data_IF_190029012237
#
_entry.id   IF_190029012237
#
_cell.length_a   1.000
_cell.length_b   1.000
_cell.length_c   1.000
_cell.angle_alpha   90.00
_cell.angle_beta   90.00
_cell.angle_gamma   90.00
#
_symmetry.space_group_name_H-M   'P 1'
#
loop_
_entity.id
_entity.type
_entity.pdbx_description
1 polymer ?
#
# COMPACT_ATOMS: atom_id res chain seq x y z
N UNK A 1 -54.38 -38.15 -18.65
CA UNK A 1 -52.56 -38.20 -19.14
C UNK A 1 -52.17 -36.45 -19.40
N UNK A 2 -52.17 -35.37 -18.54
CA UNK A 2 -52.06 -34.02 -18.96
C UNK A 2 -50.50 -34.09 -19.11
N UNK A 3 -49.99 -33.36 -20.46
CA UNK A 3 -48.18 -32.55 -20.24
C UNK A 3 -48.12 -31.58 -19.38
N UNK A 4 -46.68 -32.37 -18.73
CA UNK A 4 -46.45 -30.93 -18.17
C UNK A 4 -46.37 -29.87 -18.96
N UNK A 5 -46.75 -28.63 -18.73
CA UNK A 5 -45.89 -27.62 -19.58
C UNK A 5 -44.60 -27.12 -19.30
N UNK A 6 -43.99 -26.39 -20.12
CA UNK A 6 -42.58 -26.26 -20.35
C UNK A 6 -42.61 -25.09 -19.28
N UNK A 7 -41.58 -25.31 -18.33
CA UNK A 7 -40.80 -24.55 -17.12
C UNK A 7 -40.17 -23.23 -17.84
N UNK A 8 -40.62 -22.03 -18.06
CA UNK A 8 -39.51 -20.84 -18.50
C UNK A 8 -38.61 -21.20 -17.93
N UNK A 9 -37.61 -20.75 -19.03
CA UNK A 9 -36.13 -20.89 -19.43
C UNK A 9 -35.39 -20.03 -18.63
N UNK A 10 -34.64 -20.27 -17.05
CA UNK A 10 -34.00 -19.44 -16.95
C UNK A 10 -32.64 -19.28 -16.96
N UNK A 11 -32.71 -18.32 -18.52
CA UNK A 11 -30.77 -18.37 -19.05
C UNK A 11 -30.17 -17.34 -17.96
N UNK A 12 -29.82 -17.33 -16.94
CA UNK A 12 -28.99 -16.85 -16.17
C UNK A 12 -27.51 -17.99 -16.71
N UNK A 13 -26.44 -17.08 -17.08
CA UNK A 13 -25.65 -17.80 -17.49
C UNK A 13 -24.76 -17.92 -16.58
N UNK A 14 -24.59 -19.82 -16.14
CA UNK A 14 -23.69 -20.46 -15.13
C UNK A 14 -22.38 -20.26 -14.96
N UNK A 15 -21.76 -19.16 -15.23
CA UNK A 15 -20.23 -19.27 -15.30
C UNK A 15 -19.62 -18.04 -14.67
N UNK A 16 -19.09 -18.40 -13.40
CA UNK A 16 -17.83 -16.91 -12.95
C UNK A 16 -17.44 -15.93 -13.89
N UNK A 17 -17.71 -14.69 -13.70
CA UNK A 17 -16.88 -13.59 -14.09
C UNK A 17 -16.64 -12.45 -12.87
N UNK A 18 -16.24 -11.42 -13.80
CA UNK A 18 -15.70 -10.41 -13.33
C UNK A 18 -16.38 -9.31 -14.30
N UNK A 19 -16.76 -7.99 -13.57
CA UNK A 19 -16.85 -6.83 -14.01
C UNK A 19 -16.80 -5.94 -13.13
N UNK A 20 -17.77 -4.91 -14.00
CA UNK A 20 -17.28 -3.23 -12.55
C UNK A 20 -18.77 -2.36 -12.93
N UNK A 21 -18.71 -1.76 -11.88
CA UNK A 21 -19.96 -0.55 -12.13
C UNK A 21 -19.57 0.38 -11.29
N UNK A 22 -20.40 1.56 -11.61
CA UNK A 22 -19.89 2.87 -11.44
C UNK A 22 -19.58 4.00 -12.25
N UNK A 23 -18.92 4.92 -12.19
CA UNK A 23 -18.35 6.32 -12.65
C UNK A 23 -17.24 6.39 -13.13
N UNK A 24 -16.60 7.01 -13.94
CA UNK A 24 -15.31 6.91 -14.41
C UNK A 24 -14.90 8.35 -14.92
N UNK A 25 -13.92 8.99 -14.28
CA UNK A 25 -13.47 10.30 -15.12
C UNK A 25 -13.82 10.44 -16.26
N UNK A 26 -13.74 10.23 -17.51
CA UNK A 26 -14.15 10.13 -18.62
C UNK A 26 -15.13 10.37 -19.42
N UNK A 27 -16.20 9.44 -18.71
CA UNK A 27 -17.59 9.45 -18.67
C UNK A 27 -18.75 10.54 -17.79
N UNK A 28 -19.73 11.03 -18.58
CA UNK A 28 -21.03 11.56 -17.69
C UNK A 28 -21.86 10.35 -17.20
N UNK A 29 -22.44 9.25 -17.23
CA UNK A 29 -22.95 8.66 -17.27
C UNK A 29 -22.25 6.86 -16.32
N UNK A 30 -23.29 6.46 -15.95
CA UNK A 30 -22.74 5.35 -15.56
C UNK A 30 -22.14 4.14 -16.03
N UNK A 31 -21.35 3.67 -16.16
CA UNK A 31 -20.41 2.54 -16.69
C UNK A 31 -20.43 0.94 -15.79
N UNK A 32 -20.43 0.33 -16.92
CA UNK A 32 -21.08 -1.01 -16.14
C UNK A 32 -20.48 -2.44 -17.74
N UNK A 33 -20.19 -3.27 -17.02
CA UNK A 33 -19.68 -4.39 -17.95
C UNK A 33 -19.47 -5.49 -17.09
N UNK A 34 -19.70 -6.72 -17.78
CA UNK A 34 -19.16 -8.40 -17.09
C UNK A 34 -20.42 -8.50 -15.91
N UNK A 35 -21.47 -7.98 -15.31
CA UNK A 35 -22.40 -8.11 -13.91
C UNK A 35 -23.74 -7.96 -14.26
N UNK A 36 -24.42 -9.04 -13.42
CA UNK A 36 -26.04 -8.63 -13.87
C UNK A 36 -27.10 -7.86 -13.25
N UNK A 37 -27.95 -7.44 -13.97
CA UNK A 37 -28.47 -5.87 -13.89
C UNK A 37 -29.18 -6.44 -12.45
N UNK A 38 -30.06 -7.24 -12.32
CA UNK A 38 -30.80 -7.10 -10.82
C UNK A 38 -29.81 -6.88 -9.34
N UNK A 39 -28.72 -7.70 -10.07
CA UNK A 39 -27.39 -7.33 -8.68
C UNK A 39 -26.79 -5.84 -9.14
N UNK A 40 -26.41 -5.39 -10.16
CA UNK A 40 -25.96 -3.90 -9.94
C UNK A 40 -27.21 -2.85 -9.39
N UNK A 41 -28.56 -3.39 -9.68
CA UNK A 41 -29.94 -2.34 -9.34
C UNK A 41 -29.96 -2.31 -7.98
N UNK A 42 -29.85 -3.55 -7.18
CA UNK A 42 -29.54 -3.75 -5.81
C UNK A 42 -28.44 -3.56 -4.76
N UNK A 43 -27.31 -3.40 -5.75
CA UNK A 43 -25.97 -2.78 -5.34
C UNK A 43 -26.21 -1.02 -5.29
N UNK A 44 -26.88 -0.35 -6.47
CA UNK A 44 -26.54 0.86 -6.31
C UNK A 44 -27.69 1.87 -5.64
N UNK A 45 -29.15 0.86 -5.56
CA UNK A 45 -30.22 1.27 -4.72
C UNK A 45 -28.80 1.69 -2.86
N UNK A 46 -28.64 0.58 -2.48
CA UNK A 46 -27.45 0.44 -1.76
C UNK A 46 -26.47 1.47 -1.83
N UNK A 47 -25.94 1.91 -2.26
CA UNK A 47 -24.53 2.32 -2.65
C UNK A 47 -25.14 3.90 -2.29
N UNK A 48 -26.39 4.55 -3.28
CA UNK A 48 -27.39 5.74 -3.50
C UNK A 48 -27.36 6.18 -1.79
N UNK A 49 -28.30 4.79 -1.12
CA UNK A 49 -28.57 5.17 0.23
C UNK A 49 -27.34 5.86 1.22
N UNK A 50 -26.51 4.59 1.00
CA UNK A 50 -25.03 4.90 2.27
C UNK A 50 -24.68 6.68 1.82
N UNK A 51 -24.57 6.64 0.22
CA UNK A 51 -23.62 7.93 0.17
C UNK A 51 -24.58 9.09 0.64
N UNK A 52 -26.26 9.02 0.49
CA UNK A 52 -27.37 10.16 0.91
C UNK A 52 -26.72 9.86 2.89
N UNK A 53 -26.96 8.88 3.43
CA UNK A 53 -26.81 9.02 4.66
C UNK A 53 -25.28 9.65 5.46
N UNK A 54 -23.90 9.29 4.23
CA UNK A 54 -23.32 9.76 4.97
C UNK A 54 -22.98 11.26 4.44
N UNK A 55 -23.38 11.84 3.30
CA UNK A 55 -24.18 13.09 2.73
C UNK A 55 -24.42 13.44 4.62
N UNK A 56 -25.51 13.27 5.09
CA UNK A 56 -26.52 13.44 6.47
C UNK A 56 -25.31 13.93 7.62
N UNK A 57 -24.46 12.81 7.24
CA UNK A 57 -24.03 12.50 9.06
C UNK A 57 -22.35 13.39 8.85
N UNK A 58 -21.74 13.77 7.73
CA UNK A 58 -20.67 14.17 7.92
C UNK A 58 -20.53 15.66 7.09
N UNK A 59 -22.13 16.43 6.09
CA UNK A 59 -22.15 17.68 6.08
C UNK A 59 -21.37 18.08 4.88
N UNK A 60 -20.71 19.33 5.18
CA UNK A 60 -19.61 19.71 3.96
C UNK A 60 -18.32 19.27 3.69
N UNK A 61 -18.18 18.15 5.17
CA UNK A 61 -16.68 16.94 5.50
C UNK A 61 -17.11 16.03 4.29
N UNK A 62 -18.25 15.80 4.12
CA UNK A 62 -18.81 14.58 3.25
C UNK A 62 -17.67 14.30 1.72
N UNK A 63 -17.48 15.47 0.91
CA UNK A 63 -17.00 15.37 -0.17
C UNK A 63 -15.21 15.26 -0.01
N UNK A 64 -15.18 15.63 0.80
CA UNK A 64 -13.38 15.41 1.34
C UNK A 64 -13.06 14.06 1.74
N UNK A 65 -14.09 13.84 2.94
CA UNK A 65 -14.26 11.98 3.58
C UNK A 65 -14.68 10.90 2.10
N UNK A 66 -14.70 11.41 1.56
CA UNK A 66 -14.98 10.48 0.57
C UNK A 66 -14.01 10.37 -0.81
N UNK A 67 -13.72 11.32 -1.25
CA UNK A 67 -12.54 11.57 -1.90
C UNK A 67 -11.20 10.83 -1.84
N UNK A 68 -10.79 10.92 -0.41
CA UNK A 68 -9.81 10.78 0.35
C UNK A 68 -9.78 9.45 1.02
N UNK A 69 -10.92 8.72 0.92
CA UNK A 69 -11.22 7.47 1.79
C UNK A 69 -10.58 6.45 0.70
N UNK A 70 -9.78 5.47 1.77
CA UNK A 70 -8.73 4.24 0.84
C UNK A 70 -9.66 3.37 0.09
N UNK A 71 -9.45 2.45 -0.65
CA UNK A 71 -10.09 1.17 -1.55
C UNK A 71 -10.53 0.05 -0.52
N UNK A 72 -11.71 -0.01 -0.23
CA UNK A 72 -12.51 -0.94 0.28
C UNK A 72 -12.36 -2.40 -0.15
N UNK A 73 -12.35 -3.11 0.13
CA UNK A 73 -12.12 -4.87 -0.02
C UNK A 73 -13.24 -5.49 0.26
N UNK A 74 -13.92 -6.27 -0.29
CA UNK A 74 -15.40 -6.94 0.60
C UNK A 74 -15.46 -7.96 -0.08
N UNK A 75 -16.24 -9.09 0.50
CA UNK A 75 -16.83 -10.56 0.00
C UNK A 75 -17.98 -10.53 0.93
N UNK A 76 -18.95 -11.51 0.27
CA UNK A 76 -20.03 -11.57 0.37
C UNK A 76 -20.53 -12.97 -0.41
N UNK A 77 -21.11 -13.43 0.82
CA UNK A 77 -22.06 -14.76 0.55
C UNK A 77 -22.98 -15.04 -0.25
N UNK A 78 -22.94 -16.25 -0.45
CA UNK A 78 -24.46 -16.08 -1.26
C UNK A 78 -25.11 -15.81 -0.44
N UNK A 79 -26.61 -15.22 -0.84
CA UNK A 79 -27.54 -15.16 -0.49
C UNK A 79 -27.84 -13.17 0.22
N UNK A 80 -26.96 -12.94 0.03
CA UNK A 80 -26.60 -11.31 0.31
C UNK A 80 -27.08 -10.56 -0.53
N UNK A 81 -26.62 -10.79 -1.61
CA UNK A 81 -27.10 -10.26 -2.79
C UNK A 81 -27.48 -10.75 -4.09
N UNK A 82 -27.83 -12.06 -3.63
CA UNK A 82 -28.87 -12.41 -4.73
C UNK A 82 -28.13 -14.25 -4.66
N UNK A 83 -28.14 -15.17 -6.00
CA UNK A 83 -27.88 -16.74 -5.68
C UNK A 83 -26.47 -16.73 -5.98
N UNK A 84 -25.68 -16.26 -5.81
CA UNK A 84 -24.06 -15.34 -6.15
C UNK A 84 -23.59 -15.05 -4.94
N UNK A 85 -22.35 -15.62 -4.71
CA UNK A 85 -21.12 -14.64 -3.92
C UNK A 85 -20.29 -13.89 -4.82
N UNK A 86 -19.97 -12.85 -4.49
CA UNK A 86 -19.33 -11.41 -4.50
C UNK A 86 -18.11 -10.84 -3.89
N UNK A 87 -17.08 -10.84 -4.63
CA UNK A 87 -15.44 -10.34 -4.15
C UNK A 87 -15.22 -9.20 -4.97
N UNK A 88 -15.06 -8.11 -4.21
CA UNK A 88 -14.62 -7.03 -4.91
C UNK A 88 -13.84 -5.91 -4.59
N UNK A 89 -13.29 -4.75 -4.78
CA UNK A 89 -12.37 -3.46 -4.09
C UNK A 89 -14.12 -2.27 -4.77
N UNK A 90 -13.93 -1.77 -4.03
CA UNK A 90 -14.64 -0.17 -4.06
C UNK A 90 -13.96 0.89 -3.66
N UNK A 91 -13.73 1.77 -5.22
CA UNK A 91 -13.04 3.07 -5.28
C UNK A 91 -13.86 4.24 -4.79
N UNK A 92 -13.72 5.39 -4.11
CA UNK A 92 -13.77 6.40 -4.64
C UNK A 92 -13.38 7.19 -6.15
N UNK A 93 -14.69 7.83 -6.71
CA UNK A 93 -14.48 7.84 -7.91
C UNK A 93 -15.41 9.31 -8.58
N UNK A 94 -15.85 9.66 -9.33
CA UNK A 94 -16.42 10.85 -10.00
C UNK A 94 -16.19 10.90 -11.25
N UNK A 95 -17.61 11.19 -12.27
CA UNK A 95 -17.75 11.60 -13.34
C UNK A 95 -16.75 12.91 -13.62
N UNK A 96 -17.38 13.14 -15.24
CA UNK A 96 -16.55 14.24 -15.77
C UNK A 96 -17.38 15.40 -15.15
N UNK A 97 -18.14 16.05 -14.69
CA UNK A 97 -18.49 16.84 -14.43
C UNK A 97 -18.41 17.12 -12.99
N UNK A 98 -17.75 16.03 -12.24
CA UNK A 98 -17.37 16.18 -10.58
C UNK A 98 -17.90 15.25 -9.84
N UNK A 99 -19.75 14.94 -9.96
CA UNK A 99 -20.28 14.38 -9.23
C UNK A 99 -19.60 13.08 -8.97
N UNK A 100 -19.35 12.38 -7.60
CA UNK A 100 -19.15 11.64 -6.68
C UNK A 100 -19.50 10.76 -6.34
N UNK A 101 -19.23 9.48 -7.29
CA UNK A 101 -20.16 8.09 -6.81
C UNK A 101 -19.24 6.73 -7.32
N UNK A 102 -18.84 5.70 -6.23
CA UNK A 102 -17.78 4.79 -6.54
C UNK A 102 -17.73 4.02 -7.61
N UNK A 103 -16.61 3.49 -7.95
CA UNK A 103 -16.07 2.46 -8.95
C UNK A 103 -15.93 1.45 -8.17
N UNK A 104 -16.45 0.22 -8.56
CA UNK A 104 -16.74 -1.36 -7.79
C UNK A 104 -16.46 -2.16 -9.26
N UNK A 105 -15.12 -2.58 -8.84
CA UNK A 105 -14.39 -4.08 -9.67
C UNK A 105 -14.77 -5.31 -8.98
N UNK A 106 -14.98 -6.55 -9.62
CA UNK A 106 -15.74 -7.36 -8.68
C UNK A 106 -15.98 -8.43 -9.40
N UNK A 107 -15.71 -9.82 -9.04
CA UNK A 107 -15.47 -11.12 -9.30
C UNK A 107 -17.50 -11.67 -8.75
N UNK A 108 -18.12 -12.31 -9.73
CA UNK A 108 -19.03 -13.05 -9.47
C UNK A 108 -18.95 -14.26 -9.48
N UNK A 109 -18.87 -15.07 -8.26
CA UNK A 109 -18.99 -16.58 -8.06
C UNK A 109 -20.31 -17.22 -7.78
N UNK A 110 -20.51 -18.19 -8.78
CA UNK A 110 -21.73 -18.87 -8.84
C UNK A 110 -21.86 -20.00 -8.12
N UNK A 111 -20.63 -20.84 -8.07
CA UNK A 111 -20.30 -21.77 -7.66
C UNK A 111 -19.48 -22.12 -6.34
N UNK A 112 -18.53 -20.89 -5.90
CA UNK A 112 -18.20 -20.93 -4.44
C UNK A 112 -19.22 -21.08 -3.32
N UNK A 113 -18.49 -21.89 -2.28
CA UNK A 113 -19.48 -22.59 -1.52
C UNK A 113 -18.85 -22.33 -0.16
N UNK A 114 -17.23 -22.19 0.03
CA UNK A 114 -16.50 -22.10 0.99
C UNK A 114 -16.44 -20.79 2.28
N UNK A 115 -16.18 -21.02 3.40
CA UNK A 115 -16.09 -19.78 3.91
C UNK A 115 -15.85 -18.77 3.56
N UNK A 116 -16.19 -17.42 3.46
CA UNK A 116 -15.85 -15.85 2.49
C UNK A 116 -14.07 -15.90 3.34
N UNK A 117 -13.59 -15.98 4.53
CA UNK A 117 -12.51 -15.86 4.46
C UNK A 117 -11.41 -16.68 3.99
N UNK A 118 -11.46 -17.78 2.98
CA UNK A 118 -11.11 -18.55 2.63
C UNK A 118 -10.29 -17.64 1.56
N UNK A 119 -11.55 -16.83 0.62
CA UNK A 119 -11.12 -15.61 -0.24
C UNK A 119 -10.00 -14.53 0.00
N UNK A 120 -10.72 -14.11 1.06
CA UNK A 120 -9.72 -13.06 2.00
C UNK A 120 -8.17 -13.24 2.07
N UNK A 121 -7.55 -14.69 2.18
CA UNK A 121 -6.24 -14.72 2.03
C UNK A 121 -5.77 -14.41 0.50
N UNK A 122 -6.50 -14.39 -0.42
CA UNK A 122 -5.92 -14.11 -1.60
C UNK A 122 -5.77 -12.48 -2.07
N UNK A 123 -4.95 -12.20 -1.26
CA UNK A 123 -4.72 -10.58 -1.36
C UNK A 123 -3.79 -9.93 -2.50
N UNK A 124 -3.56 -10.83 -3.64
CA UNK A 124 -2.64 -10.74 -4.96
C UNK A 124 -4.10 -10.09 -5.86
N UNK A 125 -5.31 -11.09 -5.69
CA UNK A 125 -6.45 -10.10 -6.37
C UNK A 125 -7.04 -9.66 -6.08
N UNK A 126 -6.74 -8.95 -4.64
CA UNK A 126 -7.43 -7.62 -4.21
C UNK A 126 -6.36 -6.77 -4.70
N UNK A 127 -5.42 -6.69 -5.01
CA UNK A 127 -3.99 -5.55 -4.68
C UNK A 127 -4.34 -5.36 -6.61
N UNK A 128 -4.05 -6.55 -7.43
CA UNK A 128 -4.52 -6.16 -8.60
C UNK A 128 -6.10 -5.72 -8.87
N UNK A 129 -6.92 -6.14 -8.56
CA UNK A 129 -8.21 -5.09 -8.77
C UNK A 129 -8.25 -3.51 -8.47
N UNK A 130 -7.45 -3.34 -7.29
CA UNK A 130 -7.55 -2.14 -6.67
C UNK A 130 -6.33 -1.02 -7.83
N UNK A 131 -5.24 -1.58 -8.19
CA UNK A 131 -4.49 -1.36 -9.17
C UNK A 131 -5.41 -1.10 -10.83
N UNK A 132 -6.49 -2.02 -10.75
CA UNK A 132 -6.89 -1.87 -12.49
C UNK A 132 -7.90 -0.74 -12.23
N UNK A 133 -8.78 -0.59 -10.94
CA UNK A 133 -9.35 0.51 -10.70
C UNK A 133 -8.71 1.80 -10.52
N UNK A 134 -8.16 2.26 -10.10
CA UNK A 134 -7.15 3.50 -9.64
C UNK A 134 -7.04 3.53 -11.18
N UNK A 135 -6.44 2.94 -12.09
CA UNK A 135 -6.40 3.29 -13.35
C UNK A 135 -7.87 4.37 -13.97
N UNK A 136 -8.99 4.35 -13.53
CA UNK A 136 -9.67 5.14 -13.51
C UNK A 136 -9.78 6.14 -13.65
N UNK A 137 -8.63 6.68 -12.15
CA UNK A 137 -8.17 8.08 -12.09
C UNK A 137 -7.49 8.74 -12.80
N UNK A 138 -6.67 8.12 -14.04
CA UNK A 138 -5.70 8.62 -14.68
C UNK A 138 -6.35 9.98 -15.60
N UNK A 139 -5.21 10.52 -16.02
CA UNK A 139 -5.81 11.52 -17.12
C UNK A 139 -5.64 10.26 -18.66
N UNK A 140 -4.75 9.69 -18.79
CA UNK A 140 -4.97 8.88 -20.13
C UNK A 140 -6.00 7.64 -20.10
N UNK A 141 -6.70 7.69 -18.70
CA UNK A 141 -7.68 6.81 -18.90
C UNK A 141 -8.25 6.53 -20.08
N UNK A 142 -7.90 5.02 -20.82
CA UNK A 142 -8.93 4.17 -22.09
C UNK A 142 -10.08 3.39 -20.94
N UNK A 143 -11.34 3.43 -21.43
CA UNK A 143 -12.23 2.99 -21.05
C UNK A 143 -12.27 1.29 -21.89
N UNK A 144 -11.70 1.12 -23.08
CA UNK A 144 -11.43 0.21 -23.79
C UNK A 144 -10.51 -0.62 -23.47
N UNK A 145 -8.94 -0.33 -22.90
CA UNK A 145 -8.17 -1.02 -22.43
C UNK A 145 -8.42 -1.64 -21.01
N UNK A 146 -9.26 -0.09 -20.11
CA UNK A 146 -9.56 -0.85 -18.74
C UNK A 146 -10.91 -2.14 -18.86
N UNK A 147 -11.72 -2.21 -19.49
CA UNK A 147 -12.63 -3.39 -19.73
C UNK A 147 -11.38 -4.55 -20.38
N UNK A 148 -10.55 -4.02 -21.24
CA UNK A 148 -9.68 -5.31 -21.64
C UNK A 148 -8.64 -5.86 -20.26
N UNK A 149 -8.20 -5.19 -19.75
CA UNK A 149 -7.88 -5.44 -18.68
C UNK A 149 -8.57 -6.19 -17.34
N UNK A 150 -9.72 -5.53 -17.41
CA UNK A 150 -10.72 -6.38 -16.28
C UNK A 150 -11.35 -8.27 -16.97
N UNK A 151 -11.06 -8.21 -18.19
CA UNK A 151 -11.02 -9.66 -18.75
C UNK A 151 -10.18 -10.26 -18.46
N UNK A 152 -9.09 -9.81 -18.41
CA UNK A 152 -7.69 -10.44 -18.19
C UNK A 152 -7.27 -10.69 -16.74
N UNK A 153 -8.10 -10.60 -15.88
CA UNK A 153 -8.13 -10.52 -14.14
C UNK A 153 -8.30 -12.07 -13.82
N UNK A 154 -7.54 -12.94 -13.42
CA UNK A 154 -7.87 -14.06 -13.05
C UNK A 154 -8.66 -13.86 -12.33
N UNK A 155 -10.10 -14.96 -12.03
CA UNK A 155 -10.78 -15.10 -10.77
C UNK A 155 -9.92 -15.44 -9.41
N UNK A 156 -10.72 -14.67 -8.41
CA UNK A 156 -10.10 -14.74 -7.00
C UNK A 156 -10.22 -16.41 -6.61
N UNK A 157 -9.24 -17.17 -6.09
CA UNK A 157 -8.66 -18.23 -5.93
C UNK A 157 -8.78 -18.23 -4.04
N UNK A 158 -9.87 -19.58 -3.48
CA UNK A 158 -10.04 -19.51 -1.83
C UNK A 158 -8.53 -20.34 -1.84
N UNK A 159 -7.63 -19.89 -0.39
CA UNK A 159 -6.66 -20.32 -0.11
C UNK A 159 -7.25 -21.36 0.66
N UNK A 160 -6.44 -22.94 0.99
CA UNK A 160 -6.05 -23.30 1.92
C UNK A 160 -5.72 -22.86 3.49
N UNK A 161 -5.98 -22.89 4.35
CA UNK A 161 -5.45 -21.90 5.92
C UNK A 161 -6.17 -23.54 6.56
N UNK A 162 -5.05 -25.06 7.16
CA UNK A 162 -5.08 -25.64 8.13
C UNK A 162 -5.84 -25.32 8.87
N UNK A 163 -6.32 -24.23 9.68
CA UNK A 163 -7.18 -23.51 10.97
C UNK A 163 -8.54 -22.77 10.07
N UNK A 164 -8.36 -23.04 8.75
CA UNK A 164 -10.04 -22.23 8.28
C UNK A 164 -11.17 -23.09 9.56
N UNK A 165 -11.83 -22.34 9.95
CA UNK A 165 -12.89 -22.95 10.66
C UNK A 165 -13.79 -23.86 9.39
N UNK A 166 -13.98 -25.00 9.58
CA UNK A 166 -14.98 -25.81 9.14
C UNK A 166 -16.21 -24.69 9.14
N UNK A 167 -17.05 -25.19 7.77
CA UNK A 167 -18.67 -23.91 7.98
C UNK A 167 -19.02 -25.22 9.04
N UNK A 168 -19.58 -24.03 10.21
CA UNK A 168 -20.52 -24.27 10.94
C UNK A 168 -21.63 -24.65 10.60
N UNK A 169 -22.26 -25.59 10.16
CA UNK A 169 -23.62 -25.71 9.31
C UNK A 169 -24.84 -25.10 10.14
N UNK A 170 -25.00 -24.00 11.04
CA UNK A 170 -25.73 -23.50 12.11
C UNK A 170 -25.43 -21.84 12.07
N UNK A 171 -25.51 -21.25 10.79
CA UNK A 171 -25.77 -19.86 10.69
C UNK A 171 -27.22 -19.39 9.76
N UNK A 172 -28.03 -18.51 10.88
CA UNK A 172 -29.11 -18.10 10.10
C UNK A 172 -29.25 -17.08 9.36
N UNK A 173 -28.18 -16.31 8.67
CA UNK A 173 -27.85 -16.09 7.84
C UNK A 173 -26.53 -15.73 7.21
N UNK A 174 -26.77 -15.52 5.63
CA UNK A 174 -25.46 -14.95 5.29
C UNK A 174 -24.60 -13.95 5.57
N UNK A 175 -23.46 -13.67 5.17
CA UNK A 175 -22.56 -12.60 5.67
C UNK A 175 -21.67 -12.12 4.53
N UNK A 176 -21.25 -10.83 4.86
CA UNK A 176 -20.33 -9.97 4.12
C UNK A 176 -19.46 -9.26 5.16
N UNK A 177 -18.01 -9.53 4.62
CA UNK A 177 -16.84 -9.06 4.87
C UNK A 177 -16.63 -7.63 4.22
N UNK A 178 -16.08 -6.28 4.67
CA UNK A 178 -15.93 -4.78 4.59
C UNK A 178 -14.50 -4.53 5.06
N UNK A 179 -13.63 -4.46 4.38
CA UNK A 179 -12.36 -4.38 5.05
C UNK A 179 -11.32 -3.22 4.06
N UNK A 180 -10.58 -2.19 4.85
CA UNK A 180 -9.52 -0.98 4.03
C UNK A 180 -8.31 -1.59 4.73
N UNK A 181 -6.95 -1.37 4.36
CA UNK A 181 -5.72 -1.37 4.54
C UNK A 181 -5.54 -0.22 4.70
N UNK A 182 -5.26 0.13 6.17
CA UNK A 182 -5.20 1.39 7.15
C UNK A 182 -3.96 1.50 6.49
N UNK A 183 -3.59 2.94 6.29
CA UNK A 183 -2.75 3.15 5.27
C UNK A 183 -1.44 3.44 5.90
N UNK A 184 -1.55 3.83 7.69
CA UNK A 184 -0.44 4.02 8.41
C UNK A 184 0.08 2.72 9.13
N UNK A 185 -0.82 2.32 9.40
CA UNK A 185 -0.56 0.92 10.43
C UNK A 185 -0.36 -0.43 8.97
N UNK A 186 -0.59 -0.42 7.78
CA UNK A 186 -1.08 -1.58 6.72
C UNK A 186 -1.52 -2.58 7.79
N UNK A 187 -2.74 -2.85 8.64
CA UNK A 187 -3.42 -3.25 9.56
C UNK A 187 -4.87 -3.45 8.61
N UNK A 188 -5.59 -4.58 8.12
CA UNK A 188 -6.80 -4.49 7.72
C UNK A 188 -7.71 -4.14 9.01
N UNK A 189 -8.18 -3.62 8.55
CA UNK A 189 -9.69 -2.86 9.47
C UNK A 189 -11.00 -3.10 8.92
N UNK A 190 -11.67 -3.62 9.68
CA UNK A 190 -13.19 -4.01 8.72
C UNK A 190 -14.12 -4.49 9.71
N UNK A 191 -15.02 -4.60 8.62
CA UNK A 191 -16.61 -5.22 9.45
C UNK A 191 -17.17 -6.00 9.11
N UNK A 192 -17.36 -7.20 9.55
CA UNK A 192 -18.65 -8.35 9.47
C UNK A 192 -19.78 -7.68 9.71
N UNK A 193 -20.88 -8.45 8.68
CA UNK A 193 -22.20 -7.92 8.45
C UNK A 193 -23.12 -9.30 8.25
N UNK A 194 -24.04 -9.14 9.25
CA UNK A 194 -24.52 -10.34 9.23
C UNK A 194 -26.64 -9.93 7.98
N UNK A 195 -26.59 -10.46 6.74
CA UNK A 195 -27.53 -10.62 5.99
C UNK A 195 -27.03 -9.23 4.75
N UNK A 196 -28.30 -8.61 4.24
CA UNK A 196 -27.80 -7.75 3.62
C UNK A 196 -27.77 -6.12 4.06
N UNK A 197 -26.43 -5.56 3.83
CA UNK A 197 -25.97 -4.39 3.97
C UNK A 197 -26.65 -3.30 4.27
N UNK A 198 -27.09 -2.92 5.35
CA UNK A 198 -28.09 -1.26 5.77
C UNK A 198 -27.46 -0.43 5.48
N UNK A 199 -27.97 0.90 5.26
CA UNK A 199 -27.75 2.11 4.59
C UNK A 199 -26.40 2.39 6.08
N UNK A 200 -26.90 2.16 7.33
CA UNK A 200 -26.16 2.77 8.69
C UNK A 200 -24.78 1.52 8.66
N UNK A 201 -24.82 0.54 7.54
CA UNK A 201 -23.71 0.33 7.39
C UNK A 201 -22.70 0.11 6.91
N UNK A 202 -22.89 1.11 5.73
CA UNK A 202 -22.13 1.83 4.79
C UNK A 202 -21.43 2.72 5.26
N UNK A 203 -22.27 3.81 6.15
CA UNK A 203 -21.01 4.52 6.99
C UNK A 203 -20.06 4.46 7.86
N UNK A 204 -20.27 3.23 8.45
CA UNK A 204 -19.06 2.26 8.78
C UNK A 204 -18.01 2.04 8.43
N UNK A 205 -18.05 2.04 6.68
CA UNK A 205 -17.25 1.99 5.81
C UNK A 205 -16.05 3.75 6.08
N UNK A 206 -16.66 3.97 6.44
CA UNK A 206 -16.00 6.01 6.72
C UNK A 206 -15.89 6.83 7.65
N UNK A 207 -16.05 5.34 9.10
CA UNK A 207 -16.18 6.21 10.29
C UNK A 207 -14.52 6.66 10.59
N UNK A 208 -13.89 5.95 9.92
CA UNK A 208 -11.93 6.00 10.97
C UNK A 208 -11.43 7.03 10.23
N UNK A 209 -12.05 7.87 9.09
CA UNK A 209 -11.00 8.74 7.99
C UNK A 209 -10.96 10.11 9.00
N UNK A 210 -9.97 9.57 10.05
CA UNK A 210 -9.31 10.88 10.70
C UNK A 210 -8.20 11.63 9.41
N UNK A 211 -9.52 13.16 8.97
CA UNK A 211 -9.17 14.41 8.26
C UNK A 211 -8.38 15.17 9.36
N UNK A 212 -7.07 15.62 8.98
CA UNK A 212 -6.44 16.78 9.55
C UNK A 212 -8.10 17.93 9.95
N UNK A 213 -8.06 17.98 11.05
CA UNK A 213 -8.81 19.13 11.35
C UNK A 213 -8.13 20.59 10.31
N UNK A 214 -9.45 21.02 9.91
CA UNK A 214 -9.61 22.33 9.45
C UNK A 214 -8.16 23.49 10.28
N UNK A 215 -7.77 24.47 9.65
CA UNK A 215 -6.96 25.41 10.38
C UNK A 215 -8.17 26.35 10.72
N UNK A 216 -8.03 26.35 12.05
CA UNK A 216 -9.30 27.41 12.55
C UNK A 216 -8.55 28.68 12.42
N UNK A 217 -9.37 29.66 12.25
CA UNK A 217 -8.93 31.25 11.95
C UNK A 217 -8.80 31.28 13.32
N UNK A 218 -7.94 32.42 13.10
CA UNK A 218 -7.49 33.24 14.16
C UNK A 218 -8.07 33.82 15.17
N UNK A 219 -8.91 33.72 16.66
CA UNK A 219 -9.54 34.37 17.34
C UNK A 219 -7.78 34.49 18.59
N UNK A 220 -7.23 35.67 18.52
CA UNK A 220 -6.64 35.53 19.89
C UNK A 220 -6.79 36.24 20.83
N UNK A 221 -6.55 35.90 22.33
CA UNK A 221 -6.73 36.46 23.43
C UNK A 221 -7.09 35.74 24.72
N UNK A 222 -6.45 36.38 26.01
CA UNK A 222 -4.85 36.46 26.32
C UNK A 222 -4.59 35.51 27.41
N UNK A 223 -3.41 35.20 27.76
CA UNK A 223 -2.46 34.67 28.47
C UNK A 223 -2.69 34.98 29.99
N UNK A 224 -2.91 34.03 31.16
CA UNK A 224 -2.97 34.90 32.27
C UNK A 224 -1.29 33.69 33.22
N UNK A 225 -0.72 34.31 34.08
CA UNK A 225 0.32 34.24 34.42
C UNK A 225 0.14 33.26 35.92
N UNK A 226 0.84 32.50 36.00
CA UNK A 226 0.83 31.25 37.20
C UNK A 226 1.66 30.49 37.81
N UNK A 227 3.24 31.11 38.28
CA UNK A 227 3.96 30.56 39.23
C UNK A 227 4.43 29.17 39.20
N UNK A 228 6.00 28.73 39.02
CA UNK A 228 6.47 27.74 39.02
C UNK A 228 7.15 27.42 40.35
N UNK A 229 6.80 25.71 41.35
CA UNK A 229 7.75 25.50 41.99
C UNK A 229 8.24 24.18 41.64
N UNK A 230 9.30 23.60 42.22
CA UNK A 230 9.70 22.35 42.49
C UNK A 230 11.04 22.76 43.38
N UNK A 231 11.61 21.77 43.92
CA UNK A 231 11.50 20.20 43.93
C UNK A 231 11.35 19.51 45.78
N UNK A 232 11.12 18.43 45.91
CA UNK A 232 11.31 17.62 46.84
C UNK A 232 12.00 16.11 46.83
N UNK A 233 12.99 15.75 48.06
CA UNK A 233 13.72 14.24 47.68
C UNK A 233 12.96 13.39 48.67
N UNK A 234 13.47 12.46 47.87
CA UNK A 234 13.32 10.71 47.91
C UNK A 234 13.58 9.82 49.46
N UNK A 235 13.07 9.06 50.08
CA UNK A 235 14.49 8.06 50.35
C UNK A 235 14.36 6.46 49.91
N UNK A 236 14.93 5.66 50.29
CA UNK A 236 15.47 4.17 50.07
C UNK A 236 15.08 3.55 49.87
N UNK A 237 15.29 2.05 49.07
CA UNK A 237 14.60 0.90 49.35
C UNK A 237 15.37 0.23 50.77
N UNK A 238 14.91 -1.40 50.69
CA UNK A 238 15.69 -2.30 51.27
C UNK A 238 15.85 -3.52 50.14
N UNK A 239 17.25 -3.91 50.00
CA UNK A 239 17.81 -5.09 49.51
C UNK A 239 18.05 -6.33 49.92
N UNK A 240 17.83 -7.86 48.70
CA UNK A 240 18.14 -9.35 49.05
C UNK A 240 18.00 -9.74 47.91
N UNK A 241 18.62 -11.17 46.97
CA UNK A 241 19.83 -11.14 46.46
C UNK A 241 19.62 -12.47 45.71
N UNK A 242 20.78 -13.13 44.43
CA UNK A 242 20.93 -13.29 43.53
C UNK A 242 20.13 -14.47 42.52
N UNK A 243 19.18 -13.93 41.48
CA UNK A 243 18.85 -15.04 40.85
C UNK A 243 19.43 -15.10 39.28
N UNK A 244 20.15 -15.85 39.22
CA UNK A 244 20.84 -16.54 37.60
C UNK A 244 20.71 -15.28 36.45
N UNK A 245 22.41 -14.98 35.92
CA UNK A 245 22.72 -14.55 34.81
C UNK A 245 21.56 -14.62 33.63
N UNK A 246 20.98 -13.15 33.34
CA UNK A 246 19.84 -13.18 32.86
C UNK A 246 20.68 -13.90 31.14
N UNK A 247 20.15 -14.42 29.84
CA UNK A 247 20.60 -14.46 28.46
C UNK A 247 20.93 -13.45 27.64
N UNK A 248 21.67 -13.25 27.08
CA UNK A 248 22.26 -11.95 26.56
C UNK A 248 21.21 -11.52 25.60
N UNK A 249 20.19 -10.66 26.06
CA UNK A 249 19.19 -10.06 25.42
C UNK A 249 19.64 -10.11 23.82
N UNK A 250 19.19 -10.66 22.86
CA UNK A 250 18.51 -10.14 21.81
C UNK A 250 18.64 -8.84 21.11
N UNK A 251 19.09 -8.43 20.63
CA UNK A 251 18.75 -6.83 20.17
C UNK A 251 17.90 -7.07 18.64
N UNK A 252 17.10 -6.83 18.46
CA UNK A 252 16.15 -6.51 17.38
C UNK A 252 16.16 -5.56 16.56
N UNK A 253 16.56 -5.75 15.30
CA UNK A 253 16.44 -4.54 14.47
C UNK A 253 15.08 -4.00 14.78
N UNK A 254 14.89 -2.55 14.10
CA UNK A 254 13.76 -1.76 14.43
C UNK A 254 13.69 -0.79 13.29
N UNK A 255 12.96 -0.14 12.99
CA UNK A 255 12.76 0.84 11.43
C UNK A 255 11.01 1.48 11.33
N UNK A 256 11.78 2.34 10.68
CA UNK A 256 10.69 3.22 10.22
C UNK A 256 11.02 3.28 8.86
N UNK A 257 9.44 4.19 7.77
CA UNK A 257 9.38 4.00 7.31
C UNK A 257 7.87 4.73 6.62
N UNK A 258 8.37 5.86 5.94
CA UNK A 258 7.51 6.77 4.98
C UNK A 258 6.97 7.16 3.75
N UNK A 259 6.53 7.47 2.78
CA UNK A 259 6.22 7.56 1.63
C UNK A 259 5.34 8.65 1.09
N UNK A 260 5.25 9.42 0.53
CA UNK A 260 4.53 10.69 -0.35
C UNK A 260 4.31 10.78 -1.57
N UNK A 261 3.75 11.63 -2.29
CA UNK A 261 3.68 11.88 -3.92
C UNK A 261 4.51 13.22 -3.30
N UNK A 262 5.26 13.70 -2.67
CA UNK A 262 5.12 14.89 -2.67
C UNK A 262 4.11 16.33 -3.11
N UNK A 263 3.92 17.32 -3.44
CA UNK A 263 3.02 18.73 -3.05
C UNK A 263 2.64 18.47 -4.59
N UNK A 264 3.26 17.98 -5.65
CA UNK A 264 2.41 18.28 -6.99
C UNK A 264 1.75 17.29 -7.75
N UNK A 265 2.54 16.07 -6.99
CA UNK A 265 1.52 14.73 -8.19
C UNK A 265 0.56 14.23 -7.37
N UNK A 266 0.24 14.02 -8.22
CA UNK A 266 -1.41 13.19 -7.40
C UNK A 266 -1.61 11.62 -7.36
N UNK A 267 -0.42 11.08 -7.90
CA UNK A 267 -0.19 9.90 -7.69
C UNK A 267 1.43 9.45 -7.25
N UNK A 268 1.67 8.58 -6.24
CA UNK A 268 2.85 8.29 -5.79
C UNK A 268 3.61 6.92 -6.82
N UNK A 269 4.43 6.96 -7.58
CA UNK A 269 5.24 6.20 -8.68
C UNK A 269 6.14 5.22 -7.49
N UNK A 270 6.61 5.79 -6.19
CA UNK A 270 7.59 4.97 -5.63
C UNK A 270 7.01 3.98 -4.76
N UNK A 271 7.47 2.96 -4.20
CA UNK A 271 6.82 1.32 -3.59
C UNK A 271 8.02 0.91 -2.73
N UNK A 272 7.48 0.52 -1.63
CA UNK A 272 8.26 0.24 -0.04
C UNK A 272 8.22 -1.32 0.07
N UNK A 273 9.50 -2.24 0.37
CA UNK A 273 9.45 -3.37 0.58
C UNK A 273 10.00 -3.34 1.75
N UNK A 274 9.58 -3.71 2.97
CA UNK A 274 9.61 -3.80 4.73
C UNK A 274 9.50 -5.74 5.07
N UNK A 275 10.28 -6.27 5.68
CA UNK A 275 10.42 -7.47 6.67
C UNK A 275 11.44 -7.44 7.24
N UNK A 276 10.79 -7.83 8.66
CA UNK A 276 12.39 -8.02 9.61
C UNK A 276 12.56 -9.36 9.64
N UNK A 277 12.25 -10.56 9.34
CA UNK A 277 12.24 -11.79 9.18
C UNK A 277 12.29 -12.67 8.22
N UNK A 278 13.02 -12.78 7.38
CA UNK A 278 14.89 -12.17 7.50
C UNK A 278 14.77 -10.78 6.95
N UNK A 279 15.61 -9.27 7.61
CA UNK A 279 15.48 -8.32 7.62
C UNK A 279 16.00 -7.95 6.13
N UNK A 280 14.89 -7.76 5.47
CA UNK A 280 15.16 -7.02 4.07
C UNK A 280 14.13 -5.63 3.44
N UNK A 281 14.77 -4.65 3.16
CA UNK A 281 14.38 -3.32 3.51
C UNK A 281 14.90 -2.85 1.74
N UNK A 282 13.14 -2.30 0.63
CA UNK A 282 13.63 -2.03 -0.45
C UNK A 282 13.00 -0.67 -0.58
N UNK A 283 13.59 0.27 -1.71
CA UNK A 283 12.81 1.52 -2.19
C UNK A 283 12.83 1.23 -3.97
N UNK A 284 12.06 1.21 -4.47
CA UNK A 284 11.77 0.66 -5.66
C UNK A 284 10.97 2.67 -6.27
N UNK A 285 11.83 3.44 -6.91
CA UNK A 285 11.40 4.85 -7.32
C UNK A 285 11.25 4.93 -8.73
N UNK A 286 9.77 5.03 -9.70
CA UNK A 286 9.20 4.68 -10.85
C UNK A 286 9.58 5.47 -11.52
N UNK A 287 10.09 4.88 -12.60
CA UNK A 287 10.60 5.42 -13.95
C UNK A 287 9.67 5.47 -14.86
N UNK A 288 9.24 6.55 -15.70
CA UNK A 288 8.27 6.25 -16.77
C UNK A 288 6.80 7.72 -16.57
N UNK A 289 5.97 7.56 -17.34
CA UNK A 289 4.64 8.20 -16.92
C UNK A 289 3.67 7.68 -16.51
N UNK A 290 2.83 8.33 -15.94
CA UNK A 290 1.64 7.83 -14.76
C UNK A 290 1.58 6.53 -14.54
N UNK A 291 0.87 5.73 -14.41
CA UNK A 291 0.37 4.50 -13.73
C UNK A 291 1.66 2.95 -14.11
N UNK A 292 2.22 3.33 -15.36
CA UNK A 292 3.23 2.46 -15.89
C UNK A 292 4.37 2.89 -15.07
N UNK A 293 4.98 3.89 -14.60
CA UNK A 293 5.89 3.98 -13.52
C UNK A 293 5.82 3.36 -12.15
N UNK A 294 4.49 3.86 -11.89
CA UNK A 294 3.96 3.06 -10.12
C UNK A 294 4.46 1.75 -10.28
N UNK A 295 3.23 0.77 -11.78
CA UNK A 295 3.88 -0.22 -11.25
C UNK A 295 5.10 -1.42 -11.60
N UNK A 296 5.86 -0.45 -12.09
CA UNK A 296 7.04 -0.82 -12.92
C UNK A 296 7.98 -1.18 -11.59
N UNK A 297 7.55 0.16 -10.20
CA UNK A 297 8.31 0.06 -9.03
C UNK A 297 8.02 -0.95 -8.34
N UNK A 298 6.16 -1.54 -7.86
CA UNK A 298 5.27 -2.07 -7.80
C UNK A 298 5.83 -3.55 -7.50
N UNK A 299 6.05 -3.96 -9.18
CA UNK A 299 6.53 -4.92 -9.68
C UNK A 299 7.96 -5.80 -8.84
N UNK A 300 9.03 -4.49 -8.86
CA UNK A 300 10.05 -4.51 -8.00
C UNK A 300 9.93 -4.98 -6.65
N UNK A 301 9.64 -4.20 -6.16
CA UNK A 301 9.43 -4.55 -4.41
C UNK A 301 8.91 -6.13 -4.41
N UNK A 302 7.53 -6.25 -5.06
CA UNK A 302 6.51 -7.29 -5.03
C UNK A 302 7.36 -8.90 -5.25
N UNK A 303 8.42 -8.64 -6.06
CA UNK A 303 9.29 -9.74 -6.44
C UNK A 303 10.27 -10.33 -5.48
N UNK A 304 10.97 -9.12 -4.52
CA UNK A 304 11.32 -9.42 -2.99
C UNK A 304 10.82 -10.45 -1.78
N UNK A 305 9.65 -9.92 -2.18
CA UNK A 305 8.60 -10.52 -1.18
C UNK A 305 9.15 -12.39 -0.82
N UNK A 306 8.97 -12.86 -2.38
CA UNK A 306 9.33 -14.31 -2.70
C UNK A 306 10.81 -14.55 -1.88
N UNK A 307 11.56 -13.32 -1.95
CA UNK A 307 13.00 -13.95 -1.34
C UNK A 307 12.96 -14.30 0.00
N UNK A 308 11.89 -13.30 1.10
CA UNK A 308 11.76 -13.52 2.36
C UNK A 308 11.03 -14.87 2.68
N UNK A 309 10.34 -15.57 1.44
CA UNK A 309 9.57 -16.42 2.30
C UNK A 309 10.11 -17.80 2.19
N UNK A 310 11.74 -17.69 1.67
CA UNK A 310 12.49 -19.14 1.63
C UNK A 310 13.24 -19.37 2.49
N UNK A 311 13.73 -18.16 3.72
CA UNK A 311 14.72 -18.07 4.43
C UNK A 311 14.19 -17.47 5.65
N UNK A 312 14.34 -17.97 6.82
CA UNK A 312 14.31 -16.90 7.73
C UNK A 312 15.23 -16.29 8.29
N UNK A 313 16.26 -16.55 8.38
CA UNK A 313 17.24 -15.43 8.98
C UNK A 313 18.11 -14.82 8.01
N UNK A 314 18.62 -15.31 6.82
CA UNK A 314 19.73 -14.73 5.84
C UNK A 314 18.95 -14.45 4.59
N UNK A 315 19.31 -13.07 3.60
CA UNK A 315 19.33 -13.07 2.19
C UNK A 315 20.32 -13.23 1.48
N UNK A 316 20.64 -14.75 0.68
CA UNK A 316 21.52 -14.74 -0.42
C UNK A 316 21.39 -13.41 -1.00
N UNK A 317 22.28 -11.86 -1.60
CA UNK A 317 22.47 -11.35 -2.31
C UNK A 317 22.21 -11.85 -3.63
N UNK A 318 22.53 -12.57 -4.40
CA UNK A 318 22.85 -13.42 -5.48
C UNK A 318 20.69 -13.38 -5.43
N UNK A 319 20.37 -14.13 -4.63
CA UNK A 319 18.51 -13.92 -4.90
C UNK A 319 18.40 -12.71 -5.26
N UNK A 320 18.72 -11.94 -4.71
CA UNK A 320 17.95 -10.22 -4.67
C UNK A 320 18.39 -10.03 -5.96
N UNK A 321 19.68 -10.25 -6.97
CA UNK A 321 20.06 -10.13 -7.96
C UNK A 321 19.37 -10.76 -8.79
N UNK A 322 18.90 -11.97 -8.74
CA UNK A 322 18.12 -12.90 -9.43
C UNK A 322 17.00 -12.13 -9.74
N UNK A 323 16.44 -11.88 -8.86
CA UNK A 323 14.75 -11.36 -9.03
C UNK A 323 14.71 -10.07 -9.31
N UNK A 324 15.45 -9.09 -9.32
CA UNK A 324 16.11 -8.21 -10.01
C UNK A 324 16.14 -8.20 -11.25
N UNK A 325 16.90 -9.88 -11.64
CA UNK A 325 17.03 -9.56 -13.33
C UNK A 325 15.48 -10.24 -14.07
N UNK A 326 14.65 -10.67 -13.40
CA UNK A 326 13.46 -11.23 -12.89
C UNK A 326 12.62 -10.01 -13.78
N UNK A 327 12.63 -9.09 -12.75
CA UNK A 327 11.54 -8.36 -13.08
C UNK A 327 12.36 -7.18 -14.36
N UNK A 328 13.47 -6.80 -14.54
CA UNK A 328 14.39 -6.15 -15.57
C UNK A 328 13.67 -6.78 -17.02
N UNK A 329 13.61 -8.21 -17.24
CA UNK A 329 13.98 -8.83 -18.43
C UNK A 329 11.51 -9.24 -18.05
N UNK A 330 10.88 -9.12 -17.02
CA UNK A 330 9.70 -8.81 -17.29
C UNK A 330 9.03 -7.51 -18.07
N UNK A 331 9.99 -6.48 -17.30
CA UNK A 331 9.61 -5.06 -17.98
C UNK A 331 10.24 -4.83 -19.52
N UNK A 332 11.22 -5.23 -19.83
CA UNK A 332 11.68 -5.26 -21.28
C UNK A 332 10.73 -6.08 -22.07
N UNK A 333 9.89 -7.45 -21.57
CA UNK A 333 9.30 -7.78 -22.44
C UNK A 333 7.96 -6.85 -22.67
N UNK A 334 7.62 -6.06 -21.82
CA UNK A 334 6.42 -5.79 -21.85
C UNK A 334 6.61 -4.62 -23.39
N UNK A 335 5.33 -4.96 -24.32
CA UNK A 335 5.24 -3.83 -25.68
C UNK A 335 5.44 -2.10 -25.12
N UNK A 336 5.96 -1.33 -25.94
CA UNK A 336 6.31 0.11 -25.85
C UNK A 336 5.64 0.90 -26.97
N UNK A 337 4.11 1.90 -27.08
CA UNK A 337 3.88 2.46 -28.49
C UNK A 337 5.51 3.09 -28.68
N UNK A 338 5.35 3.44 -30.07
CA UNK A 338 6.30 4.08 -30.66
C UNK A 338 6.81 5.45 -29.79
N UNK A 339 8.09 5.93 -29.55
CA UNK A 339 8.41 6.66 -29.01
C UNK A 339 8.25 6.88 -27.34
N UNK A 340 7.24 6.15 -26.74
CA UNK A 340 7.04 6.22 -25.60
C UNK A 340 8.26 5.58 -24.64
N UNK A 341 8.04 6.43 -23.45
CA UNK A 341 9.77 5.94 -22.51
C UNK A 341 9.07 4.70 -22.10
N UNK A 342 10.36 3.36 -21.92
CA UNK A 342 9.62 1.98 -21.37
C UNK A 342 9.87 2.41 -19.85
N UNK A 343 8.35 1.99 -19.01
CA UNK A 343 8.76 2.07 -17.82
C UNK A 343 9.66 1.42 -17.22
N UNK A 344 10.06 1.90 -15.76
CA UNK A 344 11.27 0.89 -14.94
C UNK A 344 11.43 1.76 -13.92
N UNK A 345 12.11 1.36 -12.89
CA UNK A 345 12.55 1.57 -11.64
C UNK A 345 13.84 1.77 -11.16
N UNK A 346 14.20 3.16 -10.44
CA UNK A 346 15.07 2.88 -9.47
C UNK A 346 15.27 2.18 -8.65
N UNK A 347 16.15 1.49 -8.05
CA UNK A 347 16.27 0.32 -6.79
C UNK A 347 16.84 0.65 -5.54
N UNK A 348 16.81 0.75 -4.54
CA UNK A 348 17.89 -0.22 -3.45
C UNK A 348 17.39 -0.79 -2.54
N UNK A 349 18.20 -1.69 -1.72
CA UNK A 349 17.51 -2.98 -1.23
C UNK A 349 18.83 -3.20 -0.25
N UNK A 350 18.67 -3.62 1.17
CA UNK A 350 19.49 -3.61 1.99
C UNK A 350 19.19 -4.71 2.57
N UNK A 351 20.10 -5.57 3.07
CA UNK A 351 19.61 -6.78 3.65
C UNK A 351 20.42 -7.01 5.00
N UNK A 352 20.17 -7.42 5.92
CA UNK A 352 20.70 -7.38 7.21
C UNK A 352 21.22 -8.55 8.04
N UNK A 353 22.16 -8.95 8.61
CA UNK A 353 22.63 -10.29 9.21
C UNK A 353 23.72 -10.33 9.32
N UNK A 354 23.98 -11.01 10.79
CA UNK A 354 25.56 -10.80 11.63
C UNK A 354 26.51 -10.04 11.36
N UNK A 355 25.14 -8.42 11.56
CA UNK A 355 25.97 -7.29 11.81
C UNK A 355 26.85 -6.53 10.47
N UNK A 356 26.74 -7.22 9.00
CA UNK A 356 26.48 -7.13 8.01
C UNK A 356 25.10 -6.62 7.07
N UNK A 357 25.71 -5.14 6.99
CA UNK A 357 24.91 -4.49 5.44
C UNK A 357 24.80 -5.38 4.33
N UNK A 358 24.00 -5.42 3.95
CA UNK A 358 24.32 -5.80 1.98
C UNK A 358 23.37 -5.00 1.51
N UNK A 359 23.98 -3.86 0.77
CA UNK A 359 23.47 -3.10 -0.11
C UNK A 359 23.44 -3.21 -1.61
N UNK A 360 22.15 -3.73 -2.03
CA UNK A 360 21.70 -3.71 -3.79
C UNK A 360 21.61 -2.35 -4.30
N UNK A 361 22.06 -1.55 -5.33
CA UNK A 361 21.22 -0.48 -5.99
C UNK A 361 21.25 -0.64 -7.19
N UNK A 362 20.02 -0.20 -8.25
CA UNK A 362 20.52 0.53 -9.50
C UNK A 362 19.90 1.73 -9.82
N UNK A 363 20.14 2.85 -10.13
CA UNK A 363 19.69 3.60 -9.77
C UNK A 363 20.36 4.86 -9.35
N UNK A 364 19.06 5.59 -9.19
CA UNK A 364 19.81 6.99 -8.04
C UNK A 364 18.52 7.02 -6.68
N UNK A 365 18.27 5.87 -6.36
CA UNK A 365 17.30 5.38 -5.28
C UNK A 365 18.97 5.42 -4.07
N UNK A 366 19.22 5.54 -3.26
CA UNK A 366 20.23 5.76 -2.27
C UNK A 366 20.19 4.92 -1.00
N UNK A 367 21.15 4.60 -0.65
CA UNK A 367 21.44 4.32 1.09
C UNK A 367 22.97 4.77 1.41
N UNK A 368 22.22 5.51 2.82
CA UNK A 368 23.35 6.39 3.89
C UNK A 368 23.57 5.65 5.02
N UNK A 369 24.91 5.03 5.07
CA UNK A 369 25.04 5.08 7.01
C UNK A 369 25.59 5.93 7.76
N UNK A 370 24.66 6.46 8.49
CA UNK A 370 25.22 7.18 9.56
C UNK A 370 25.73 6.01 10.69
N UNK A 371 27.07 6.65 10.97
CA UNK A 371 27.63 6.12 12.19
C UNK A 371 28.84 7.30 12.41
N UNK A 372 28.38 7.75 14.27
CA UNK A 372 29.93 8.43 14.71
C UNK A 372 29.04 9.75 14.44
N UNK A 373 27.39 10.84 14.04
CA UNK A 373 27.28 11.37 13.78
C UNK A 373 27.37 12.13 12.24
N UNK A 374 28.31 11.47 11.57
CA UNK A 374 28.50 11.40 10.38
C UNK A 374 27.68 10.58 9.06
N UNK A 375 27.43 11.08 7.95
CA UNK A 375 26.40 10.38 7.16
C UNK A 375 27.61 9.62 6.05
N UNK A 376 27.56 8.68 5.81
CA UNK A 376 28.32 7.51 5.13
C UNK A 376 27.29 6.84 3.49
N UNK A 377 27.94 7.90 2.38
CA UNK A 377 27.07 7.38 1.29
C UNK A 377 27.46 6.18 1.23
N UNK A 378 26.06 4.96 0.79
CA UNK A 378 27.00 3.91 0.34
C UNK A 378 26.53 3.28 -1.22
N UNK A 379 26.06 4.52 -1.41
CA UNK A 379 25.36 4.07 -3.41
C UNK A 379 25.82 5.02 -3.78
N UNK A 380 26.41 5.26 -4.89
CA UNK A 380 26.31 5.65 -6.33
C UNK A 380 25.79 5.86 -7.12
N UNK A 381 24.68 7.13 -7.58
CA UNK A 381 23.94 7.10 -8.78
C UNK A 381 24.54 7.34 -9.81
N UNK A 382 23.75 5.88 -10.69
CA UNK A 382 24.26 5.20 -11.71
C UNK A 382 23.30 6.53 -12.80
N UNK A 383 24.31 7.92 -13.12
CA UNK A 383 23.46 8.78 -13.81
C UNK A 383 24.71 9.20 -14.69
N UNK A 384 24.80 9.39 -16.12
CA UNK A 384 24.91 10.26 -17.15
C UNK A 384 24.98 11.75 -16.60
N UNK A 385 25.92 12.41 -16.45
CA UNK A 385 25.47 14.34 -16.67
C UNK A 385 26.46 14.52 -17.88
N UNK A 386 25.64 14.99 -18.50
CA UNK A 386 25.42 15.68 -19.71
C UNK A 386 25.22 16.86 -19.59
N UNK A 387 23.99 17.14 -21.31
CA UNK A 387 23.08 18.99 -20.67
C UNK A 387 22.16 18.53 -19.78
N UNK A 388 21.66 16.99 -19.51
CA UNK A 388 20.59 17.20 -18.65
C UNK A 388 21.21 15.95 -17.70
N UNK A 389 21.09 15.56 -16.47
CA UNK A 389 21.46 13.94 -15.76
C UNK A 389 19.88 13.38 -16.20
N UNK A 390 20.33 12.13 -16.87
CA UNK A 390 19.51 10.89 -17.32
C UNK A 390 19.98 10.11 -16.40
N UNK A 391 19.22 8.99 -15.91
CA UNK A 391 19.68 7.28 -15.80
C UNK A 391 20.38 6.78 -16.40
N UNK A 392 21.65 6.46 -16.26
CA UNK A 392 22.69 5.55 -17.19
C UNK A 392 21.98 3.81 -16.91
N UNK A 393 21.26 3.79 -15.45
CA UNK A 393 20.82 2.74 -15.49
C UNK A 393 19.91 2.60 -14.02
N UNK A 394 19.11 1.73 -14.63
CA UNK A 394 17.79 1.23 -13.74
C UNK A 394 17.07 0.07 -14.14
N UNK A 395 16.17 -0.46 -13.01
CA UNK A 395 15.08 -1.82 -13.80
C UNK A 395 14.54 -1.59 -15.19
N UNK A 396 14.35 -2.07 -16.24
CA UNK A 396 13.86 -2.02 -17.74
C UNK A 396 14.80 -1.45 -18.10
N UNK A 397 15.35 -0.75 -18.05
CA UNK A 397 16.21 -0.03 -19.13
C UNK A 397 16.96 -0.63 -20.12
N UNK A 398 17.41 -1.92 -19.86
CA UNK A 398 19.00 -2.90 -20.66
C UNK A 398 18.99 -3.87 -20.59
N UNK A 399 19.32 -4.85 -21.75
CA UNK A 399 18.87 -6.39 -21.59
C UNK A 399 20.09 -6.58 -20.46
N UNK A 400 21.38 -6.54 -20.86
CA UNK A 400 21.92 -6.53 -19.82
C UNK A 400 21.93 -5.33 -18.73
N UNK A 401 21.40 -6.02 -17.48
CA UNK A 401 21.38 -5.58 -16.19
C UNK A 401 21.92 -6.21 -15.05
N UNK A 402 22.55 -5.71 -14.21
CA UNK A 402 23.78 -5.42 -13.29
C UNK A 402 23.37 -4.52 -12.20
N UNK A 403 22.85 -4.86 -11.23
CA UNK A 403 22.54 -3.65 -9.87
C UNK A 403 23.99 -4.11 -9.51
N UNK A 404 24.93 -2.56 -8.78
CA UNK A 404 25.89 -2.87 -7.72
C UNK A 404 25.20 -3.23 -6.50
N UNK A 405 26.61 -3.64 -5.69
CA UNK A 405 26.54 -4.33 -4.77
C UNK A 405 27.56 -3.85 -3.77
N UNK A 406 27.30 -3.73 -2.34
CA UNK A 406 28.34 -3.36 -1.96
C UNK A 406 27.93 -3.95 0.31
N UNK A 407 28.75 -4.27 0.69
CA UNK A 407 29.01 -4.97 2.10
C UNK A 407 29.59 -3.67 2.76
N UNK A 408 28.89 -3.87 3.96
CA UNK A 408 29.52 -2.80 5.43
C UNK A 408 29.11 -3.65 7.03
N UNK A 409 30.13 -3.10 7.75
CA UNK A 409 29.85 -3.57 8.62
C UNK A 409 28.86 -2.75 9.13
N UNK A 410 27.97 -3.70 10.32
CA UNK A 410 26.40 -2.39 11.04
C UNK A 410 27.15 -2.84 12.49
N UNK A 411 27.23 -1.72 12.55
CA UNK A 411 27.65 -1.29 14.29
C UNK A 411 25.82 -1.55 15.11
N UNK A 412 25.98 -1.33 16.56
CA UNK A 412 24.96 -0.91 17.35
C UNK A 412 24.61 0.02 17.71
N UNK A 413 25.28 1.64 17.25
CA UNK A 413 24.56 2.48 17.40
C UNK A 413 24.52 3.25 15.92
N UNK A 414 24.85 2.20 14.67
CA UNK A 414 24.55 3.09 13.36
C UNK A 414 23.21 2.97 12.46
N UNK A 415 22.59 3.76 11.81
CA UNK A 415 21.63 3.84 11.57
C UNK A 415 21.56 4.05 9.82
N UNK A 416 20.79 3.21 9.19
CA UNK A 416 20.77 3.16 7.99
C UNK A 416 19.72 3.90 7.46
N UNK A 417 19.91 4.90 6.43
CA UNK A 417 18.41 5.32 5.47
C UNK A 417 18.93 4.86 4.09
N UNK A 418 17.56 4.30 3.79
CA UNK A 418 17.37 4.27 2.20
C UNK A 418 16.46 5.51 1.83
N UNK A 419 16.87 6.32 0.85
CA UNK A 419 15.76 7.00 0.17
C UNK A 419 15.25 7.20 -1.12
N UNK A 420 14.35 7.76 -1.77
CA UNK A 420 14.75 8.31 -3.03
C UNK A 420 15.31 9.44 -3.39
N UNK A 421 15.59 9.91 -4.63
CA UNK A 421 16.51 10.22 -4.88
C UNK A 421 15.47 11.92 -4.82
N UNK A 422 14.18 12.46 -4.71
CA UNK A 422 14.25 13.60 -4.39
C UNK A 422 14.14 14.07 -2.71
N UNK A 423 14.16 13.01 -2.20
CA UNK A 423 14.55 13.46 -0.71
C UNK A 423 15.70 14.25 -0.33
N UNK A 424 16.87 14.09 -0.74
CA UNK A 424 17.75 14.34 -0.16
C UNK A 424 18.78 15.10 -1.49
N UNK A 425 17.53 15.77 -2.29
CA UNK A 425 17.87 16.55 -2.92
C UNK A 425 17.02 18.06 -2.26
N UNK A 426 15.54 17.73 -1.69
CA UNK A 426 15.20 18.61 -1.22
C UNK A 426 16.12 19.56 0.42
N UNK A 427 15.81 18.33 0.59
CA UNK A 427 17.07 18.35 2.18
C UNK A 427 18.38 18.10 2.05
N UNK A 428 18.77 19.09 2.56
CA UNK A 428 20.28 19.51 3.09
C UNK A 428 20.99 17.66 3.65
N UNK A 429 22.16 17.36 3.61
CA UNK A 429 22.61 16.10 4.10
C UNK A 429 22.51 16.62 5.66
N UNK A 430 22.92 17.44 6.22
CA UNK A 430 23.46 18.21 7.78
C UNK A 430 21.82 18.23 8.37
N UNK A 431 21.02 18.23 7.45
CA UNK A 431 19.49 17.79 7.97
C UNK A 431 19.30 16.42 8.59
N UNK A 432 19.72 16.17 6.53
CA UNK A 432 18.80 15.06 7.48
C UNK A 432 19.94 13.78 8.27
N UNK A 433 21.27 14.40 8.33
CA UNK A 433 22.01 13.68 9.85
C UNK A 433 21.31 13.85 10.97
N UNK A 434 20.72 15.46 11.05
CA UNK A 434 20.26 15.63 12.63
C UNK A 434 19.16 14.84 12.19
N UNK A 435 18.19 15.03 12.18
CA UNK A 435 17.04 13.87 11.99
C UNK A 435 17.33 12.80 12.40
N UNK A 436 18.08 12.03 11.59
CA UNK A 436 18.68 10.66 11.90
C UNK A 436 19.16 10.21 13.00
N UNK A 437 19.90 11.71 13.39
CA UNK A 437 20.83 11.46 15.06
C UNK A 437 19.51 11.95 16.25
N UNK A 438 18.93 12.98 16.18
CA UNK A 438 18.02 13.51 17.45
C UNK A 438 16.57 12.55 17.32
N UNK A 439 16.06 12.07 16.47
CA UNK A 439 14.84 11.12 16.26
C UNK A 439 15.10 10.00 16.68
N UNK A 440 13.68 9.47 17.68
CA UNK A 440 14.01 8.23 17.51
C UNK A 440 13.60 7.73 16.11
N UNK A 441 13.84 6.26 16.43
CA UNK A 441 14.03 5.48 14.77
C UNK A 441 12.58 5.17 14.21
N UNK A 442 11.79 5.02 14.53
CA UNK A 442 10.09 5.02 14.87
C UNK A 442 9.61 5.92 14.51
N UNK A 443 9.86 7.02 14.51
CA UNK A 443 9.23 8.53 14.30
C UNK A 443 9.78 8.91 12.89
N UNK A 444 11.55 8.96 12.74
CA UNK A 444 12.57 9.25 11.82
C UNK A 444 12.28 9.29 10.50
N UNK A 445 11.62 8.37 10.16
CA UNK A 445 11.04 8.08 8.32
C UNK A 445 9.84 9.40 7.96
N UNK A 446 9.19 9.42 8.91
CA UNK A 446 7.56 10.46 8.89
C UNK A 446 8.87 12.10 9.09
N UNK A 447 9.50 12.32 10.27
CA UNK A 447 10.08 13.45 9.89
C UNK A 447 10.30 13.43 9.23
N UNK A 448 11.59 13.02 8.28
CA UNK A 448 12.31 13.38 7.13
C UNK A 448 10.94 13.55 5.87
N UNK A 449 10.26 12.85 5.87
CA UNK A 449 9.05 13.09 5.07
C UNK A 449 8.69 14.54 5.13
N UNK A 450 8.24 15.26 6.37
CA UNK A 450 7.18 16.05 6.91
C UNK A 450 8.23 17.09 6.58
N UNK A 451 9.85 16.95 7.22
CA UNK A 451 10.56 18.44 6.75
C UNK A 451 10.80 18.90 5.05
N UNK A 452 10.83 17.37 4.69
CA UNK A 452 10.86 17.34 3.28
C UNK A 452 9.32 18.06 2.62
N UNK A 453 8.29 17.82 2.97
CA UNK A 453 7.07 18.98 2.40
C UNK A 453 7.18 20.05 2.88
N UNK A 454 7.40 20.20 3.87
CA UNK A 454 7.74 21.86 4.42
C UNK A 454 8.74 23.00 3.54
N UNK A 455 9.46 22.03 3.43
CA UNK A 455 10.52 22.51 1.96
C UNK A 455 10.14 22.78 0.50
N UNK A 456 8.73 22.24 0.56
CA UNK A 456 7.66 22.19 -0.75
C UNK A 456 8.54 21.26 -1.49
N UNK A 457 8.85 19.80 -1.26
CA UNK A 457 9.48 18.11 -2.27
C UNK A 457 8.01 18.17 -3.24
N UNK A 458 8.44 18.49 -4.27
CA UNK A 458 7.60 18.66 -5.24
C UNK A 458 7.55 17.34 -5.89
N UNK A 459 8.09 15.92 -5.99
CA UNK A 459 8.30 14.80 -6.61
C UNK A 459 7.98 13.97 -5.31
N UNK A 460 7.77 12.66 -6.07
CA UNK A 460 7.76 11.77 -5.28
C UNK A 460 8.85 11.52 -3.92
N UNK A 461 8.55 11.00 -3.01
CA UNK A 461 9.49 11.67 -1.18
C UNK A 461 9.29 10.13 -0.69
N UNK A 462 10.46 9.31 -0.62
CA UNK A 462 10.03 8.05 0.48
C UNK A 462 11.25 7.85 1.02
N UNK A 463 11.55 7.65 2.51
CA UNK A 463 12.43 7.34 3.53
C UNK A 463 12.20 5.67 4.24
N UNK A 464 13.12 4.60 4.24
CA UNK A 464 13.22 3.95 5.43
C UNK A 464 14.26 3.89 6.57
N UNK A 465 14.24 3.95 7.58
CA UNK A 465 15.21 4.73 8.63
C UNK A 465 15.01 3.40 9.64
N UNK A 466 16.45 2.33 9.77
CA UNK A 466 16.79 1.31 10.27
C UNK A 466 17.76 1.43 11.04
N UNK A 467 17.69 0.63 12.26
CA UNK A 467 18.65 0.65 13.37
C UNK A 467 18.36 -0.29 14.16
N UNK A 468 19.08 -0.39 15.77
CA UNK A 468 18.63 -1.22 17.09
C UNK A 468 17.74 -0.66 17.84
N UNK A 469 16.86 -1.26 18.92
CA UNK A 469 15.98 -1.06 19.77
C UNK A 469 16.89 -0.89 20.96
N UNK A 470 17.89 -1.29 21.24
CA UNK A 470 19.24 -0.86 22.45
C UNK A 470 20.78 -1.43 21.69
N UNK A 471 21.16 -0.23 22.33
CA UNK A 471 22.62 -0.49 22.10
C UNK A 471 23.42 -1.24 23.11
N UNK A 472 23.46 -2.99 23.36
CA UNK A 472 24.01 -3.54 23.68
C UNK A 472 24.97 -2.73 24.69
N UNK A 473 25.45 -3.09 26.28
CA UNK A 473 26.19 -2.10 27.06
C UNK A 473 27.59 -2.78 26.92
#
# INVERSE_FOLDING_TARGET
>A
MTKPDPKPAVVASDSDRIGFFGKVPSHGDFVSEGLDREFITRLDEWLRAGMHACADQYGARWSSVFSNAPPTRFISEIGVWGDAAYVGVLLPSRDRVGRRYPLVVLAQLTRFRLHPRTLYLDETWFMAAEALAETSMSEDFDMNRFTTAIKRLRLPKPKEDDDAPVPTHNRDKPTSLWWQIDTETRRPKGVKLDGRPGTADFIKLFQDNKLPPEPALHSEKPQQVGAAKSPALAPKAPVALPLAAKPVTSTSIIYSYATHSGTKLSANADSLFVSSQPPLFAIADGIGEGHAAAEAARLTVNLLADVTAGSAHSVDPQTIRGKLGTVNSLLLSRQVGEGALRPGASVVAASIFNQTITVLWSGDARAYLLRDGTMHPLTRDHVIVGMKRTLAQYIGHSQQFRPDIIRENWGWSDRLLLCSFPLVQQLKERVVAELLSETKIEDCAEALIQEALIETARDNISAIVIGHDRVPR
#
